data_IF_320041262253
#
_entry.id   IF_320041262253
#
_cell.length_a   1.000
_cell.length_b   1.000
_cell.length_c   1.000
_cell.angle_alpha   90.00
_cell.angle_beta   90.00
_cell.angle_gamma   90.00
#
_symmetry.space_group_name_H-M   'P 1'
#
loop_
_entity.id
_entity.type
_entity.pdbx_description
1 polymer ?
#
# COMPACT_ATOMS: atom_id res chain seq x y z
N UNK A 1 33.34 24.51 -34.35
CA UNK A 1 33.17 23.32 -34.36
C UNK A 1 32.90 22.79 -33.32
N UNK A 2 31.69 22.29 -32.53
CA UNK A 2 31.85 21.39 -31.50
C UNK A 2 31.82 20.01 -31.67
N UNK A 3 32.59 19.01 -31.03
CA UNK A 3 32.73 17.97 -31.03
C UNK A 3 32.41 16.68 -29.85
N UNK A 4 31.73 15.40 -29.72
CA UNK A 4 31.50 14.91 -29.08
C UNK A 4 32.70 13.61 -29.04
N UNK A 5 33.24 13.47 -28.07
CA UNK A 5 34.24 12.35 -27.54
C UNK A 5 33.67 11.23 -26.97
N UNK A 6 34.21 10.16 -27.00
CA UNK A 6 33.46 8.91 -26.18
C UNK A 6 35.16 8.75 -25.89
N UNK A 7 34.82 8.13 -24.03
CA UNK A 7 35.96 7.44 -23.13
C UNK A 7 35.60 7.12 -22.59
N UNK A 8 35.68 5.27 -22.78
CA UNK A 8 35.47 3.78 -21.24
C UNK A 8 35.91 4.73 -20.55
N UNK A 9 35.31 4.42 -19.08
CA UNK A 9 35.94 4.37 -17.75
C UNK A 9 36.54 3.01 -17.39
N UNK A 10 37.28 2.94 -16.46
CA UNK A 10 37.58 1.85 -15.47
C UNK A 10 36.58 0.68 -15.12
N UNK A 11 35.37 1.48 -14.69
CA UNK A 11 34.59 0.64 -14.66
C UNK A 11 33.50 0.32 -15.51
N UNK A 12 34.10 0.44 -16.88
CA UNK A 12 33.47 -0.09 -18.16
C UNK A 12 31.92 0.97 -18.37
N UNK A 13 31.75 2.19 -17.73
CA UNK A 13 30.75 2.71 -18.58
C UNK A 13 31.21 3.67 -19.39
N UNK A 14 30.85 5.05 -20.50
CA UNK A 14 31.51 5.72 -21.09
C UNK A 14 30.84 7.04 -20.87
N UNK A 15 32.27 7.59 -21.04
CA UNK A 15 31.57 8.94 -20.62
C UNK A 15 31.90 9.91 -21.92
N UNK A 16 30.91 10.69 -22.33
CA UNK A 16 30.73 11.69 -23.56
C UNK A 16 31.70 12.89 -23.23
N UNK A 17 32.45 13.47 -24.15
CA UNK A 17 32.57 14.63 -23.48
C UNK A 17 32.93 15.23 -24.89
N UNK A 18 32.43 16.92 -24.67
CA UNK A 18 31.22 17.86 -25.51
C UNK A 18 32.62 18.85 -25.77
N UNK A 19 33.62 18.75 -26.94
CA UNK A 19 35.15 19.53 -27.01
C UNK A 19 34.51 20.95 -28.06
N UNK A 20 34.74 21.84 -27.66
CA UNK A 20 34.75 23.35 -28.74
C UNK A 20 35.98 24.18 -28.51
N UNK A 21 35.91 24.81 -29.50
CA UNK A 21 36.68 26.50 -29.03
C UNK A 21 35.69 27.44 -29.18
N UNK A 22 36.28 28.31 -27.91
CA UNK A 22 35.57 29.91 -27.69
C UNK A 22 35.76 30.59 -28.90
N UNK A 23 34.04 30.58 -29.28
CA UNK A 23 33.85 31.76 -30.40
C UNK A 23 33.93 31.26 -31.82
N UNK A 24 34.32 29.57 -32.34
CA UNK A 24 34.21 29.09 -33.20
C UNK A 24 35.12 28.80 -33.84
N UNK A 25 36.54 29.74 -33.54
CA UNK A 25 37.91 30.28 -34.37
C UNK A 25 38.72 29.32 -33.91
N UNK A 26 40.24 29.30 -34.86
CA UNK A 26 40.88 28.42 -34.77
C UNK A 26 42.11 29.09 -33.49
N UNK A 27 42.29 30.08 -33.13
CA UNK A 27 42.86 30.94 -32.01
C UNK A 27 41.46 31.10 -30.96
N UNK A 28 40.33 30.48 -30.51
CA UNK A 28 40.09 30.41 -29.48
C UNK A 28 40.28 29.65 -28.62
N UNK A 29 40.20 29.69 -27.44
CA UNK A 29 40.43 28.42 -26.32
C UNK A 29 39.71 27.65 -26.75
N UNK A 30 40.05 26.28 -25.94
CA UNK A 30 39.60 24.91 -25.61
C UNK A 30 39.00 24.89 -24.52
N UNK A 31 37.64 24.78 -25.07
CA UNK A 31 36.72 24.38 -23.89
C UNK A 31 36.11 22.82 -23.87
N UNK A 32 35.54 22.17 -22.64
CA UNK A 32 34.91 21.06 -22.80
C UNK A 32 34.07 20.31 -21.56
N UNK A 33 33.11 19.82 -21.97
CA UNK A 33 31.94 19.56 -21.18
C UNK A 33 32.02 17.74 -21.30
N UNK A 34 31.86 17.50 -19.95
CA UNK A 34 31.65 16.17 -19.45
C UNK A 34 30.20 15.65 -19.21
N UNK A 35 29.66 14.41 -19.75
CA UNK A 35 28.41 13.62 -19.69
C UNK A 35 28.17 12.35 -19.15
N UNK A 36 27.47 12.02 -18.86
CA UNK A 36 27.03 10.75 -18.94
C UNK A 36 26.44 9.36 -19.37
N UNK A 37 25.45 10.84 -20.44
CA UNK A 37 24.30 10.52 -20.84
C UNK A 37 24.68 10.74 -22.84
N UNK A 38 24.98 10.12 -24.02
CA UNK A 38 25.07 10.67 -25.31
C UNK A 38 23.65 11.55 -25.71
N UNK A 39 22.83 10.89 -25.19
CA UNK A 39 21.70 12.46 -25.24
C UNK A 39 21.74 13.67 -25.20
N UNK A 40 22.52 13.79 -23.71
CA UNK A 40 22.35 15.13 -23.11
C UNK A 40 24.02 15.96 -23.70
N UNK A 41 24.93 15.03 -23.79
CA UNK A 41 26.12 15.64 -24.76
C UNK A 41 25.93 16.16 -25.93
N UNK A 42 24.20 15.52 -26.94
CA UNK A 42 24.12 15.85 -27.94
C UNK A 42 23.55 16.80 -28.12
N UNK A 43 22.65 16.96 -26.78
CA UNK A 43 21.82 18.03 -27.05
C UNK A 43 22.28 19.38 -26.64
N UNK A 44 23.40 19.39 -26.00
CA UNK A 44 24.17 20.15 -25.41
C UNK A 44 25.42 20.94 -26.49
N UNK A 45 25.86 20.02 -27.30
CA UNK A 45 26.03 20.33 -28.48
C UNK A 45 25.80 20.99 -29.67
N UNK A 46 24.47 20.71 -29.45
CA UNK A 46 23.59 21.42 -30.50
C UNK A 46 23.45 22.86 -29.81
N UNK A 47 23.35 23.40 -28.41
CA UNK A 47 23.28 24.89 -28.50
C UNK A 47 24.59 25.11 -27.79
N UNK A 48 25.79 24.55 -28.18
CA UNK A 48 26.75 25.38 -28.38
C UNK A 48 26.97 25.77 -29.77
N UNK A 49 26.51 24.93 -30.89
CA UNK A 49 26.53 25.25 -31.77
C UNK A 49 25.84 26.48 -32.16
N UNK A 50 23.81 26.83 -31.78
CA UNK A 50 23.20 27.23 -31.57
C UNK A 50 23.79 29.21 -31.24
N UNK A 51 24.64 28.91 -30.01
CA UNK A 51 25.16 29.75 -28.99
C UNK A 51 26.11 30.45 -30.11
N UNK A 52 26.77 30.47 -31.25
CA UNK A 52 27.87 30.82 -32.04
C UNK A 52 29.46 30.02 -31.49
N UNK A 53 29.33 29.04 -30.81
CA UNK A 53 30.40 28.07 -30.17
C UNK A 53 30.79 29.21 -29.14
N UNK A 54 30.31 30.09 -28.15
CA UNK A 54 30.03 30.25 -26.81
C UNK A 54 29.25 29.23 -26.22
N UNK A 55 29.49 29.39 -24.75
CA UNK A 55 28.64 28.84 -23.03
C UNK A 55 27.32 28.90 -23.79
N UNK A 56 26.84 28.40 -24.16
CA UNK A 56 24.94 28.33 -23.81
C UNK A 56 24.49 29.06 -21.97
N UNK A 57 23.78 30.23 -22.75
CA UNK A 57 23.20 30.83 -21.68
C UNK A 57 22.49 29.77 -20.79
N UNK A 58 22.57 30.58 -19.46
CA UNK A 58 22.23 29.63 -17.95
C UNK A 58 22.64 28.04 -18.22
N UNK A 59 24.04 27.59 -18.80
CA UNK A 59 24.44 26.37 -18.32
C UNK A 59 25.55 26.79 -17.43
N UNK A 60 25.37 26.29 -16.27
CA UNK A 60 26.71 26.20 -15.27
C UNK A 60 27.79 25.36 -16.06
N UNK A 61 28.95 25.40 -15.62
CA UNK A 61 29.73 24.22 -16.22
C UNK A 61 29.66 23.38 -14.67
N UNK A 62 29.82 21.82 -15.10
CA UNK A 62 29.67 20.38 -14.45
C UNK A 62 28.74 20.38 -13.92
N UNK A 63 27.60 21.10 -13.92
CA UNK A 63 26.33 21.10 -13.10
C UNK A 63 24.96 20.81 -14.33
N UNK A 64 25.25 21.36 -15.19
CA UNK A 64 24.43 21.31 -16.44
C UNK A 64 23.45 22.62 -16.26
N UNK A 65 22.39 22.63 -16.56
CA UNK A 65 21.05 23.59 -16.79
C UNK A 65 20.76 24.03 -15.51
N UNK A 66 20.73 25.62 -15.49
CA UNK A 66 20.33 26.05 -14.31
C UNK A 66 18.88 25.58 -13.57
N UNK A 67 18.67 25.21 -12.74
CA UNK A 67 17.20 24.96 -12.24
C UNK A 67 16.03 25.30 -12.78
N UNK A 68 15.15 24.64 -13.41
CA UNK A 68 14.12 25.13 -13.98
C UNK A 68 13.95 25.74 -15.22
N UNK A 69 15.66 25.50 -16.15
CA UNK A 69 15.55 25.71 -17.28
C UNK A 69 15.22 24.60 -18.31
N UNK A 70 14.54 24.44 -19.25
CA UNK A 70 14.51 23.40 -20.12
C UNK A 70 14.64 23.98 -21.38
N UNK A 71 15.77 23.35 -22.19
CA UNK A 71 16.43 23.72 -23.88
C UNK A 71 15.40 23.95 -24.51
N UNK A 72 15.00 24.46 -24.97
CA UNK A 72 14.17 24.71 -26.70
C UNK A 72 12.70 25.80 -25.54
N UNK A 73 12.62 25.73 -24.55
CA UNK A 73 11.72 26.03 -23.42
C UNK A 73 11.44 27.45 -22.79
N UNK A 74 13.06 27.33 -22.27
CA UNK A 74 12.89 28.58 -21.44
C UNK A 74 12.92 28.70 -20.02
N UNK A 75 13.33 29.63 -19.63
CA UNK A 75 12.78 29.98 -17.83
C UNK A 75 11.18 28.78 -17.31
N UNK A 76 11.31 27.84 -17.35
CA UNK A 76 10.07 27.56 -16.88
C UNK A 76 10.00 28.04 -15.20
N UNK A 77 9.19 28.58 -14.65
CA UNK A 77 9.04 28.53 -13.70
C UNK A 77 9.08 27.18 -13.13
N UNK A 78 9.82 26.39 -12.58
CA UNK A 78 9.99 25.36 -11.51
C UNK A 78 9.22 25.58 -10.10
N UNK A 79 7.48 26.05 -10.62
CA UNK A 79 6.77 26.25 -8.98
C UNK A 79 7.54 25.48 -8.31
N UNK A 80 7.99 25.95 -7.15
CA UNK A 80 8.29 25.07 -5.91
C UNK A 80 6.73 24.45 -5.25
N UNK A 81 6.36 23.60 -5.48
CA UNK A 81 5.56 22.97 -5.23
C UNK A 81 3.89 23.64 -5.72
N UNK A 82 3.57 24.58 -6.43
CA UNK A 82 2.17 24.61 -7.09
C UNK A 82 1.73 23.25 -8.10
N UNK A 83 1.73 21.91 -7.49
CA UNK A 83 0.92 20.91 -7.94
C UNK A 83 -0.26 21.05 -7.54
N UNK A 84 -1.25 20.66 -8.22
CA UNK A 84 -3.00 20.84 -7.38
C UNK A 84 -2.92 19.95 -6.08
N UNK A 85 -3.58 20.71 -5.01
CA UNK A 85 -3.15 20.54 -3.46
C UNK A 85 -3.79 19.20 -3.44
N UNK A 86 -2.99 17.99 -2.86
CA UNK A 86 -3.18 16.69 -2.75
C UNK A 86 -4.63 16.52 -2.41
N UNK A 87 -4.79 15.36 -2.27
CA UNK A 87 -6.08 14.94 -1.84
C UNK A 87 -6.39 14.34 -0.87
N UNK A 88 -5.91 14.13 0.00
CA UNK A 88 -6.13 13.12 1.58
C UNK A 88 -7.31 12.28 1.46
N UNK A 89 -6.98 10.80 1.35
CA UNK A 89 -8.20 10.36 2.03
C UNK A 89 -8.57 10.48 3.15
N UNK A 90 -8.41 11.40 4.43
CA UNK A 90 -8.84 11.32 5.42
C UNK A 90 -10.05 12.81 5.39
N UNK A 91 -9.31 13.63 4.46
CA UNK A 91 -10.25 15.03 4.25
C UNK A 91 -11.30 14.07 3.34
N UNK A 92 -11.15 14.09 1.94
CA UNK A 92 -11.90 13.03 1.10
C UNK A 92 -13.19 11.94 2.17
N UNK A 93 -13.00 11.21 2.81
CA UNK A 93 -13.52 10.35 3.59
C UNK A 93 -14.35 10.73 4.16
N UNK A 94 -13.80 12.11 5.07
CA UNK A 94 -15.12 12.50 6.09
C UNK A 94 -16.13 13.01 5.55
N UNK A 95 -15.46 14.05 4.82
CA UNK A 95 -16.27 14.99 4.22
C UNK A 95 -17.29 14.34 3.30
N UNK A 96 -16.87 13.45 2.57
CA UNK A 96 -18.58 12.04 1.90
C UNK A 96 -19.30 11.82 2.98
N UNK A 97 -18.95 11.20 3.71
CA UNK A 97 -19.87 10.85 4.57
C UNK A 97 -20.57 11.99 5.48
N UNK A 98 -19.73 13.54 5.64
CA UNK A 98 -21.00 13.91 6.11
C UNK A 98 -21.95 14.65 5.18
N UNK A 99 -21.78 14.41 3.80
CA UNK A 99 -22.30 15.48 2.92
C UNK A 99 -23.64 14.32 2.38
N UNK A 100 -23.60 12.72 3.01
CA UNK A 100 -24.44 11.78 2.74
C UNK A 100 -25.81 12.00 2.64
N UNK A 101 -26.79 11.80 1.92
CA UNK A 101 -27.80 12.21 2.14
C UNK A 101 -28.87 11.08 2.43
N UNK A 102 -30.03 10.88 3.38
CA UNK A 102 -31.05 9.92 3.35
C UNK A 102 -30.33 8.75 4.36
N UNK A 103 -29.14 9.19 5.30
CA UNK A 103 -28.52 8.18 6.02
C UNK A 103 -28.80 8.73 7.75
N UNK A 104 -29.46 7.82 8.43
CA UNK A 104 -29.37 8.25 9.90
C UNK A 104 -28.09 8.43 10.47
N UNK A 105 -27.88 9.89 11.14
CA UNK A 105 -26.71 10.54 11.90
C UNK A 105 -26.03 9.75 12.98
N UNK A 106 -26.46 8.44 13.06
CA UNK A 106 -26.45 7.41 13.98
C UNK A 106 -25.13 6.38 12.80
N UNK A 107 -25.70 6.59 12.03
CA UNK A 107 -25.02 5.25 10.77
C UNK A 107 -23.89 6.20 10.42
N UNK A 108 -24.07 7.70 9.98
CA UNK A 108 -22.65 8.32 9.80
C UNK A 108 -21.44 8.79 10.83
N UNK A 109 -22.12 8.89 12.12
CA UNK A 109 -21.31 8.51 13.35
C UNK A 109 -20.74 7.39 13.48
N UNK A 110 -21.32 6.06 13.19
CA UNK A 110 -20.65 4.84 13.19
C UNK A 110 -19.80 4.35 12.06
N UNK A 111 -19.90 4.89 10.65
CA UNK A 111 -18.68 5.06 9.55
C UNK A 111 -17.57 6.06 9.63
N UNK A 112 -17.78 7.36 10.57
CA UNK A 112 -16.62 8.24 10.77
C UNK A 112 -15.99 7.29 11.84
N UNK A 113 -16.67 6.51 12.86
CA UNK A 113 -15.72 5.81 13.69
C UNK A 113 -14.84 5.07 13.39
N UNK A 114 -15.38 4.03 12.47
CA UNK A 114 -14.68 3.17 11.72
C UNK A 114 -13.48 3.38 10.55
N UNK A 115 -14.03 4.46 10.28
CA UNK A 115 -12.73 5.22 9.29
C UNK A 115 -11.86 5.51 10.18
N UNK A 116 -11.81 6.00 10.67
CA UNK A 116 -11.29 6.38 12.28
C UNK A 116 -10.23 5.94 12.74
N UNK A 117 -11.10 4.40 12.79
CA UNK A 117 -9.61 3.43 14.09
C UNK A 117 -9.66 2.65 12.79
N UNK A 118 -9.93 2.33 11.65
CA UNK A 118 -9.42 1.31 10.97
C UNK A 118 -8.56 1.29 9.43
N UNK A 119 -9.58 2.89 8.93
CA UNK A 119 -8.82 3.22 7.43
C UNK A 119 -7.75 4.44 7.69
N UNK A 120 -7.60 5.23 8.66
CA UNK A 120 -7.13 6.46 8.94
C UNK A 120 -5.53 6.13 9.09
N UNK A 121 -5.16 5.18 9.62
CA UNK A 121 -3.91 4.88 10.17
C UNK A 121 -3.28 4.28 8.99
N UNK A 122 -4.25 3.74 8.01
CA UNK A 122 -3.33 2.98 7.10
C UNK A 122 -3.54 4.14 6.00
N UNK A 123 -4.64 4.96 5.38
CA UNK A 123 -4.64 5.29 4.06
C UNK A 123 -4.59 6.95 4.44
N UNK A 124 -4.87 7.59 5.31
CA UNK A 124 -5.15 8.85 5.66
C UNK A 124 -4.23 9.86 5.50
N UNK A 125 -3.04 9.41 4.88
CA UNK A 125 -2.04 10.39 4.65
C UNK A 125 -1.81 9.69 2.80
N UNK A 126 -2.58 9.18 2.50
CA UNK A 126 -2.20 8.97 1.33
C UNK A 126 -3.02 10.19 0.14
N UNK A 127 -2.59 10.28 -0.76
CA UNK A 127 -3.32 11.19 -1.85
C UNK A 127 -4.54 10.53 -2.60
N UNK A 128 -5.71 10.12 -2.47
CA UNK A 128 -7.10 9.63 -3.38
C UNK A 128 -6.37 9.30 -4.76
N UNK A 129 -5.86 10.57 -5.53
CA UNK A 129 -5.37 10.84 -6.72
C UNK A 129 -4.26 9.91 -7.05
N UNK A 130 -3.16 9.32 -5.75
CA UNK A 130 -2.22 8.32 -6.40
C UNK A 130 -2.32 6.91 -6.38
N UNK A 131 -1.61 6.60 -8.04
CA UNK A 131 -1.93 4.97 -8.44
C UNK A 131 -0.98 4.25 -8.12
N UNK A 132 0.18 4.90 -7.98
CA UNK A 132 1.62 3.69 -7.15
C UNK A 132 1.45 3.77 -6.01
N UNK A 133 1.08 4.42 -5.25
CA UNK A 133 1.10 4.23 -3.77
C UNK A 133 -0.33 3.29 -2.72
N UNK A 134 -1.26 4.36 -3.52
CA UNK A 134 -2.91 3.50 -2.73
C UNK A 134 -3.72 2.38 -4.44
N UNK A 135 -2.51 1.14 -4.22
CA UNK A 135 -2.88 0.07 -4.94
C UNK A 135 -3.77 -0.54 -4.32
N UNK A 136 -4.62 -1.71 -5.40
CA UNK A 136 -4.61 -3.03 -4.91
C UNK A 136 -3.79 -3.46 -4.21
N UNK A 137 -2.64 -3.72 -4.16
CA UNK A 137 -1.58 -4.59 -3.19
C UNK A 137 -1.53 -3.40 -1.63
N UNK A 138 -1.77 -2.22 -1.67
CA UNK A 138 -1.63 -2.08 -0.32
C UNK A 138 -3.53 -1.97 0.46
N UNK A 139 -4.56 -2.18 -0.41
CA UNK A 139 -5.56 -2.33 0.22
C UNK A 139 -5.70 -3.78 0.42
N UNK A 140 -5.34 -4.97 -0.14
CA UNK A 140 -5.01 -6.38 0.03
C UNK A 140 -4.26 -6.63 1.40
N UNK A 141 -2.80 -5.53 1.29
CA UNK A 141 -2.51 -5.89 2.71
C UNK A 141 -3.17 -5.26 4.29
N UNK A 142 -3.73 -4.57 3.56
CA UNK A 142 -4.87 -4.00 4.63
C UNK A 142 -5.94 -4.71 5.10
N UNK A 143 -6.37 -5.36 4.28
CA UNK A 143 -7.38 -6.67 4.82
C UNK A 143 -6.35 -7.76 5.58
N UNK A 144 -5.51 -7.82 4.79
CA UNK A 144 -4.85 -9.43 5.56
C UNK A 144 -4.42 -8.83 7.04
N UNK A 145 -3.76 -7.22 7.46
CA UNK A 145 -3.76 -6.66 8.94
C UNK A 145 -5.10 -6.67 9.55
N UNK A 146 -6.13 -6.86 9.01
CA UNK A 146 -8.06 -6.58 9.94
C UNK A 146 -7.97 -8.34 10.35
N UNK A 147 -7.49 -9.19 9.13
CA UNK A 147 -7.55 -10.56 9.30
C UNK A 147 -6.58 -10.86 10.39
N UNK A 148 -5.84 -10.77 10.84
CA UNK A 148 -4.33 -11.18 11.77
C UNK A 148 -4.46 -10.42 12.97
N UNK A 149 -4.79 -8.98 13.28
CA UNK A 149 -5.17 -7.57 14.49
C UNK A 149 -4.10 -6.77 13.82
N UNK A 150 -4.72 -5.62 14.88
CA UNK A 150 -3.52 -4.33 14.33
C UNK A 150 -3.09 -4.54 15.73
N UNK A 151 -1.63 -4.34 15.64
CA UNK A 151 -0.73 -4.39 16.91
C UNK A 151 -1.69 -1.94 17.47
N UNK A 152 -2.13 -2.37 18.65
CA UNK A 152 -2.57 -1.51 19.64
C UNK A 152 -1.55 -0.10 20.06
N UNK A 153 -1.26 1.25 18.99
CA UNK A 153 -0.51 1.90 19.97
C UNK A 153 -0.57 2.96 20.81
N UNK A 154 -1.54 2.61 21.50
CA UNK A 154 -2.49 3.15 22.85
C UNK A 154 -1.54 2.27 24.11
N UNK A 155 -1.43 1.36 23.83
CA UNK A 155 -0.35 0.62 25.25
C UNK A 155 0.61 0.62 25.44
N UNK A 156 1.22 1.98 26.25
CA UNK A 156 2.30 2.51 26.99
C UNK A 156 2.79 1.62 27.81
N UNK A 157 2.92 0.31 27.80
CA UNK A 157 3.25 -0.39 28.84
C UNK A 157 4.57 -1.58 28.50
N UNK A 158 5.96 -1.09 28.47
CA UNK A 158 7.12 -1.77 27.96
C UNK A 158 7.30 -2.94 29.00
N UNK A 159 7.26 -4.08 28.91
CA UNK A 159 7.42 -5.39 29.84
C UNK A 159 8.72 -5.12 31.10
N UNK A 160 9.63 -4.14 30.90
CA UNK A 160 10.60 -4.21 31.67
C UNK A 160 10.31 -2.95 32.80
N UNK A 161 9.38 -2.15 33.06
CA UNK A 161 9.08 -1.42 34.24
C UNK A 161 7.98 -1.34 34.71
N UNK A 162 8.20 -2.60 35.78
CA UNK A 162 6.76 -2.71 36.48
C UNK A 162 6.10 -1.83 37.04
N UNK A 163 5.49 -1.04 36.76
CA UNK A 163 4.25 -0.27 37.50
C UNK A 163 2.95 -0.28 37.06
N UNK A 164 2.08 -1.47 37.19
CA UNK A 164 0.43 -1.76 36.81
C UNK A 164 -0.42 -1.39 38.12
N UNK A 165 -1.17 -0.65 38.06
CA UNK A 165 -2.14 -0.19 39.00
C UNK A 165 -3.33 -0.93 38.86
N UNK A 166 -4.26 -1.47 40.26
CA UNK A 166 -4.52 -2.83 40.64
C UNK A 166 -6.15 -3.25 39.46
N UNK A 167 -6.56 -2.31 38.84
CA UNK A 167 -7.70 -2.66 37.83
C UNK A 167 -7.08 -3.65 36.49
N UNK A 168 -5.47 -3.55 35.87
CA UNK A 168 -5.20 -4.30 34.53
C UNK A 168 -5.47 -5.49 34.74
N UNK A 169 -5.37 -5.99 36.25
CA UNK A 169 -5.34 -7.53 36.54
C UNK A 169 -6.09 -8.03 36.50
N UNK A 170 -7.49 -8.03 36.13
CA UNK A 170 -8.64 -8.79 35.81
C UNK A 170 -8.71 -9.59 34.42
N UNK A 171 -8.42 -8.42 33.66
CA UNK A 171 -8.36 -8.42 31.88
C UNK A 171 -7.04 -9.34 31.28
N UNK A 172 -5.63 -9.51 32.12
CA UNK A 172 -4.55 -9.96 31.93
C UNK A 172 -4.43 -11.40 31.89
N UNK A 173 -5.46 -12.58 32.16
CA UNK A 173 -5.27 -13.96 32.61
C UNK A 173 -5.29 -14.68 30.93
N UNK A 174 -5.86 -14.07 29.99
CA UNK A 174 -6.19 -14.83 28.73
C UNK A 174 -5.65 -15.08 27.49
N UNK A 175 -4.92 -13.84 27.68
CA UNK A 175 -4.27 -13.91 26.02
C UNK A 175 -2.80 -13.23 26.38
N UNK A 176 -1.63 -14.27 25.51
CA UNK A 176 -0.03 -13.95 25.83
C UNK A 176 -0.06 -12.70 24.74
N UNK A 177 -0.83 -12.42 24.15
CA UNK A 177 -0.91 -11.01 23.16
C UNK A 177 -1.37 -9.63 23.20
N UNK A 178 -1.41 -8.83 25.02
CA UNK A 178 -2.22 -7.96 25.29
C UNK A 178 -1.71 -7.05 24.75
N UNK A 179 -0.86 -6.82 23.40
CA UNK A 179 -0.39 -5.73 22.41
C UNK A 179 -0.89 -5.56 21.51
N UNK A 180 -2.00 -6.74 20.75
CA UNK A 180 -2.45 -6.58 19.68
C UNK A 180 -3.75 -6.70 20.12
N UNK A 181 -4.54 -6.06 19.28
CA UNK A 181 -6.02 -5.81 18.85
C UNK A 181 -6.47 -7.42 18.60
N UNK A 182 -7.43 -7.88 18.89
CA UNK A 182 -8.15 -9.30 18.88
C UNK A 182 -8.68 -9.14 17.05
N UNK A 183 -8.37 -10.07 16.42
CA UNK A 183 -8.25 -9.90 14.80
C UNK A 183 -9.62 -9.79 14.05
N UNK A 184 -10.80 -9.26 13.51
CA UNK A 184 -11.68 -8.96 13.38
C UNK A 184 -12.54 -9.85 12.87
N UNK A 185 -13.38 -10.05 13.23
CA UNK A 185 -14.61 -11.31 12.50
C UNK A 185 -14.46 -10.81 10.94
N UNK A 186 -15.10 -12.03 10.39
CA UNK A 186 -15.21 -11.97 8.63
C UNK A 186 -15.79 -10.28 8.42
N UNK A 187 -17.21 -10.45 9.15
CA UNK A 187 -18.74 -9.54 9.22
C UNK A 187 -18.03 -8.38 9.16
N UNK A 188 -16.83 -7.66 9.94
CA UNK A 188 -16.38 -6.67 10.07
C UNK A 188 -15.48 -6.26 9.44
N UNK A 189 -14.63 -7.17 8.85
CA UNK A 189 -14.09 -6.73 7.61
C UNK A 189 -14.32 -6.60 6.25
N UNK A 190 -15.53 -7.28 6.34
CA UNK A 190 -16.62 -7.06 5.21
C UNK A 190 -17.07 -5.59 4.71
N UNK A 191 -17.34 -5.35 6.30
CA UNK A 191 -18.22 -3.42 6.34
C UNK A 191 -17.01 -2.89 6.46
N UNK A 192 -16.25 -3.17 6.83
CA UNK A 192 -14.95 -2.31 6.46
C UNK A 192 -14.32 -2.17 5.18
N UNK A 193 -14.45 -2.94 4.35
CA UNK A 193 -13.74 -2.99 3.09
C UNK A 193 -15.09 -2.48 2.20
N UNK A 194 -16.37 -2.71 2.41
CA UNK A 194 -17.78 -2.20 2.34
C UNK A 194 -17.07 -0.62 1.99
N UNK A 195 -17.28 -0.03 3.06
CA UNK A 195 -17.06 1.01 3.46
C UNK A 195 -15.93 1.94 2.64
N UNK A 196 -15.03 1.48 2.19
CA UNK A 196 -13.60 1.41 1.84
C UNK A 196 -13.76 1.87 0.21
N UNK A 197 -14.81 0.78 0.07
CA UNK A 197 -15.11 0.72 -1.53
C UNK A 197 -15.97 1.66 -2.23
N UNK A 198 -16.85 1.89 -0.90
CA UNK A 198 -18.18 2.98 -1.58
C UNK A 198 -17.10 4.93 -1.32
N UNK A 199 -16.53 4.84 -0.52
CA UNK A 199 -15.53 6.40 -0.47
C UNK A 199 -14.33 5.94 -1.86
N UNK A 200 -13.96 4.99 -2.30
CA UNK A 200 -12.99 4.85 -3.16
C UNK A 200 -13.91 5.26 -4.90
N UNK A 201 -15.11 4.27 -4.44
CA UNK A 201 -15.88 4.30 -6.15
C UNK A 201 -16.58 5.75 -5.80
N UNK A 202 -16.56 6.72 -4.92
CA UNK A 202 -17.20 8.13 -5.49
C UNK A 202 -16.00 8.94 -6.10
N UNK A 203 -14.86 8.77 -5.62
CA UNK A 203 -13.91 9.02 -5.86
C UNK A 203 -13.72 9.16 -7.72
N UNK A 204 -13.74 8.12 -7.92
CA UNK A 204 -13.82 7.51 -9.52
C UNK A 204 -15.36 8.05 -9.63
N UNK A 205 -16.32 8.20 -9.90
CA UNK A 205 -17.29 9.34 -10.21
C UNK A 205 -17.31 10.48 -10.35
N UNK A 206 -16.06 11.15 -9.22
CA UNK A 206 -15.83 12.35 -9.39
C UNK A 206 -14.96 12.87 -10.27
N UNK A 207 -14.31 11.57 -11.22
CA UNK A 207 -13.35 11.75 -11.74
C UNK A 207 -11.65 11.97 -11.16
N UNK A 208 -11.69 11.25 -9.76
CA UNK A 208 -10.35 12.06 -8.87
C UNK A 208 -9.37 11.06 -9.29
N UNK A 209 -10.19 9.94 -9.42
CA UNK A 209 -9.01 8.60 -9.90
C UNK A 209 -9.91 7.44 -10.81
N UNK A 210 -8.68 7.10 -11.67
CA UNK A 210 -9.44 6.27 -12.58
C UNK A 210 -10.20 5.17 -12.43
N UNK A 211 -9.87 4.65 -11.20
CA UNK A 211 -10.37 3.62 -10.90
C UNK A 211 -9.75 2.60 -9.78
N UNK A 212 -10.96 2.01 -8.94
CA UNK A 212 -11.55 1.69 -7.46
C UNK A 212 -10.16 0.78 -7.12
N UNK A 213 -9.51 0.73 -6.18
CA UNK A 213 -8.74 -0.31 -5.74
C UNK A 213 -8.72 -1.14 -5.02
N UNK A 214 -10.23 -0.99 -4.40
CA UNK A 214 -10.73 -2.66 -3.58
C UNK A 214 -11.64 -3.35 -4.40
N UNK A 215 -11.87 -2.80 -5.97
CA UNK A 215 -12.84 -3.80 -6.67
C UNK A 215 -12.69 -5.12 -6.78
N UNK A 216 -11.04 -5.27 -6.69
CA UNK A 216 -10.40 -6.39 -7.14
C UNK A 216 -9.93 -7.44 -5.54
N UNK A 217 -9.94 -7.11 -4.50
CA UNK A 217 -10.11 -7.68 -2.72
C UNK A 217 -10.65 -9.05 -2.53
N UNK A 218 -10.32 -9.76 -2.58
CA UNK A 218 -10.40 -11.07 -2.39
C UNK A 218 -10.84 -11.33 -0.67
N UNK A 219 -12.19 -11.15 -0.08
CA UNK A 219 -12.29 -11.38 1.72
C UNK A 219 -12.71 -12.44 2.28
N UNK A 220 -12.62 -12.86 3.49
CA UNK A 220 -12.49 -13.89 3.87
C UNK A 220 -13.97 -14.53 3.76
N UNK A 221 -14.43 -15.73 3.85
CA UNK A 221 -15.69 -16.69 4.35
C UNK A 221 -16.13 -15.97 4.96
N UNK A 222 -17.45 -15.36 4.98
CA UNK A 222 -18.56 -15.45 6.12
C UNK A 222 -19.23 -16.65 6.54
N UNK A 223 -18.53 -17.49 7.57
CA UNK A 223 -19.29 -18.84 7.93
C UNK A 223 -20.81 -18.51 8.34
N UNK A 224 -21.46 -17.63 7.76
CA UNK A 224 -23.06 -17.76 8.13
C UNK A 224 -23.43 -19.30 9.05
N UNK A 225 -23.34 -19.15 10.08
CA UNK A 225 -23.31 -20.45 10.86
C UNK A 225 -24.68 -20.82 11.22
N UNK A 226 -25.35 -21.61 10.10
CA UNK A 226 -26.31 -22.71 10.44
C UNK A 226 -25.70 -23.58 10.49
N UNK A 227 -25.92 -24.75 11.78
CA UNK A 227 -25.78 -26.10 11.93
C UNK A 227 -24.83 -26.20 13.16
N UNK A 228 -24.52 -26.25 14.24
CA UNK A 228 -24.82 -27.02 15.05
C UNK A 228 -25.20 -26.47 16.63
N UNK A 229 -26.56 -26.16 17.18
CA UNK A 229 -27.24 -26.67 17.73
C UNK A 229 -27.93 -27.86 18.30
N UNK A 230 -27.32 -29.28 18.97
CA UNK A 230 -28.47 -30.05 19.06
C UNK A 230 -28.44 -31.66 18.48
N UNK A 231 -27.14 -32.33 18.91
CA UNK A 231 -27.62 -33.58 19.33
C UNK A 231 -26.50 -34.61 19.88
N UNK A 232 -27.33 -34.18 21.10
CA UNK A 232 -26.51 -35.40 21.99
C UNK A 232 -25.39 -35.85 22.28
N UNK A 233 -24.84 -36.15 23.46
CA UNK A 233 -24.30 -36.79 24.71
C UNK A 233 -24.04 -38.48 23.40
N UNK A 234 -23.53 -38.78 23.88
CA UNK A 234 -22.51 -40.05 24.23
C UNK A 234 -20.80 -40.49 24.21
N UNK A 235 -20.30 -40.55 24.74
CA UNK A 235 -18.92 -41.14 24.83
C UNK A 235 -18.84 -42.79 24.31
N UNK A 236 -18.25 -43.14 23.55
CA UNK A 236 -17.56 -44.80 23.04
C UNK A 236 -16.32 -44.90 22.92
N UNK A 237 -15.58 -45.36 24.20
CA UNK A 237 -14.22 -45.40 23.82
C UNK A 237 -13.84 -46.84 22.97
N UNK A 238 -13.28 -46.20 22.17
CA UNK A 238 -12.40 -47.13 21.25
C UNK A 238 -11.57 -48.00 22.30
N UNK A 239 -11.55 -49.76 22.79
CA UNK A 239 -10.72 -50.30 22.74
C UNK A 239 -11.00 -51.68 22.39
N UNK A 240 -9.28 -51.85 21.53
CA UNK A 240 -9.16 -53.16 20.94
C UNK A 240 -10.10 -54.77 21.41
N UNK A 241 -10.15 -55.18 20.98
CA UNK A 241 -9.20 -56.85 20.67
C UNK A 241 -10.06 -57.45 19.97
N UNK A 242 -8.79 -58.52 19.61
CA UNK A 242 -9.08 -59.65 18.30
C UNK A 242 -10.09 -60.61 18.84
N UNK A 243 -10.69 -61.54 18.53
CA UNK A 243 -11.14 -63.13 19.11
C UNK A 243 -11.08 -63.60 18.55
N UNK A 244 -10.83 -64.80 17.56
CA UNK A 244 -11.15 -65.52 16.97
C UNK A 244 -11.85 -67.03 17.36
N UNK A 245 -12.66 -67.89 16.97
CA UNK A 245 -13.05 -69.01 16.99
C UNK A 245 -13.37 -69.28 18.39
N UNK A 246 -14.44 -69.83 18.76
CA UNK A 246 -14.99 -71.14 19.09
C UNK A 246 -16.25 -71.85 19.23
N UNK A 247 -16.90 -73.15 18.28
CA UNK A 247 -17.85 -73.70 18.66
C UNK A 247 -18.99 -73.60 20.16
N UNK A 248 -19.75 -73.88 19.68
CA UNK A 248 -21.05 -75.42 20.52
C UNK A 248 -22.70 -74.80 20.31
N UNK A 249 -23.08 -75.34 19.53
CA UNK A 249 -24.19 -76.35 19.76
C UNK A 249 -25.37 -76.29 20.34
N UNK A 250 -26.48 -76.81 19.92
CA UNK A 250 -27.93 -77.52 20.35
C UNK A 250 -28.58 -76.41 20.72
N UNK A 251 -30.02 -76.07 20.00
CA UNK A 251 -30.99 -76.87 20.54
C UNK A 251 -32.37 -76.27 21.36
N UNK A 252 -33.17 -75.79 21.76
CA UNK A 252 -34.26 -76.43 21.01
C UNK A 252 -35.39 -75.71 21.28
N UNK A 253 -36.72 -75.40 20.63
CA UNK A 253 -38.34 -75.26 20.95
C UNK A 253 -38.56 -74.39 21.17
N UNK A 254 -40.12 -73.92 21.24
CA UNK A 254 -41.15 -74.26 21.04
C UNK A 254 -41.66 -72.81 20.23
N UNK A 255 -42.70 -73.03 18.86
CA UNK A 255 -44.05 -73.39 18.90
C UNK A 255 -45.41 -72.37 19.01
N UNK A 256 -45.68 -71.35 17.91
CA UNK A 256 -47.16 -71.60 17.66
C UNK A 256 -47.82 -71.48 18.34
N UNK A 257 -48.95 -70.87 18.22
CA UNK A 257 -50.25 -70.36 17.40
C UNK A 257 -50.87 -69.24 17.59
N UNK A 258 -51.11 -68.15 17.01
CA UNK A 258 -52.94 -68.32 16.42
C UNK A 258 -54.09 -68.84 17.03
#
# INVERSE_FOLDING_TARGET
MATINKRPLQDGSIRYWVKWRLGGHRGGAPQSEPFDSYVDAHTFRLHVEEAGHQWPENWIPREGWAPGWVPGVGLIKVGTGDGPKPVYFREYALELIASMTGIEARTKADYERDIRRHMLPTFGHLDIRDTETFTHKTVRAWVNQLQEGIPDPRVLTHPHTGKDTSKAKKKQRKSADHWLRPPLRPKSVHNLHGLLYLILQAAVEEELRPSNPAARTTLPRLDDGEGSDDMSSSPVASSNCSATAHTRTSATCWGSSS
#
